data_IF_706288970411
#
_entry.id   IF_706288970411
#
_cell.length_a   1.000
_cell.length_b   1.000
_cell.length_c   1.000
_cell.angle_alpha   90.00
_cell.angle_beta   90.00
_cell.angle_gamma   90.00
#
_symmetry.space_group_name_H-M   'P 1'
#
loop_
_entity.id
_entity.type
_entity.pdbx_description
1 polymer ?
#
# COMPACT_ATOMS: atom_id res chain seq x y z
N UNK A 1 44.68 15.79 28.21
CA UNK A 1 43.99 14.27 28.66
C UNK A 1 42.88 13.63 28.04
N UNK A 2 43.60 12.92 26.95
CA UNK A 2 42.81 11.83 26.08
C UNK A 2 42.13 10.76 26.70
N UNK A 3 41.09 9.96 26.83
CA UNK A 3 40.61 8.97 26.72
C UNK A 3 40.12 7.86 25.52
N UNK A 4 40.52 7.64 24.95
CA UNK A 4 40.06 6.66 23.93
C UNK A 4 40.37 4.74 24.61
N UNK A 5 39.15 4.39 24.47
CA UNK A 5 39.36 3.25 24.56
C UNK A 5 38.61 2.19 24.08
N UNK A 6 38.80 1.59 23.03
CA UNK A 6 38.45 0.64 22.35
C UNK A 6 38.59 -0.53 22.43
N UNK A 7 38.02 -1.77 23.28
CA UNK A 7 38.61 -3.26 23.44
C UNK A 7 37.50 -4.51 22.76
N UNK A 8 38.01 -5.18 21.48
CA UNK A 8 37.26 -6.48 21.13
C UNK A 8 37.90 -7.86 21.00
N UNK A 9 36.50 -8.58 21.89
CA UNK A 9 36.62 -10.44 21.47
C UNK A 9 37.33 -11.07 22.82
N UNK A 10 36.11 -11.91 22.96
CA UNK A 10 36.13 -12.83 23.78
C UNK A 10 35.02 -14.36 23.25
N UNK A 11 35.71 -15.25 22.55
CA UNK A 11 35.23 -16.33 21.91
C UNK A 11 35.03 -17.53 23.11
N UNK A 12 33.67 -18.12 23.32
CA UNK A 12 34.19 -19.52 24.13
C UNK A 12 32.89 -20.23 23.58
N UNK A 13 32.99 -21.53 22.87
CA UNK A 13 32.71 -23.08 22.36
C UNK A 13 32.11 -23.52 24.02
N UNK A 14 31.17 -23.95 23.76
CA UNK A 14 30.65 -25.85 24.56
C UNK A 14 29.86 -26.22 23.99
N UNK A 15 30.32 -27.67 23.58
CA UNK A 15 29.17 -28.68 22.89
C UNK A 15 28.34 -29.57 23.97
N UNK A 16 27.26 -30.40 23.02
CA UNK A 16 26.87 -31.68 23.31
C UNK A 16 25.23 -31.89 23.90
N UNK A 17 24.59 -32.84 24.20
CA UNK A 17 24.17 -33.26 23.40
C UNK A 17 22.26 -33.65 23.08
N UNK A 18 21.76 -34.10 21.65
CA UNK A 18 20.63 -34.93 22.00
C UNK A 18 19.19 -33.90 21.47
N UNK A 19 18.42 -33.85 20.56
CA UNK A 19 18.01 -34.86 19.09
C UNK A 19 17.31 -34.75 18.84
N UNK A 20 17.28 -34.21 17.02
CA UNK A 20 16.60 -34.57 16.06
C UNK A 20 14.98 -33.76 15.80
N UNK A 21 15.09 -32.96 14.85
CA UNK A 21 14.71 -33.45 13.37
C UNK A 21 14.80 -32.39 12.43
N UNK A 22 15.48 -33.01 11.33
CA UNK A 22 16.19 -31.38 10.36
C UNK A 22 15.63 -31.32 9.16
N UNK A 23 15.95 -30.21 8.29
CA UNK A 23 16.12 -29.96 6.94
C UNK A 23 17.24 -29.28 6.52
N UNK A 24 18.11 -30.41 6.38
CA UNK A 24 19.39 -30.13 5.24
C UNK A 24 19.15 -29.27 4.01
N UNK A 25 19.66 -27.91 3.77
CA UNK A 25 19.45 -27.21 2.20
C UNK A 25 21.30 -27.82 2.24
N UNK A 26 21.43 -28.36 1.67
CA UNK A 26 23.05 -28.54 1.27
C UNK A 26 23.29 -27.93 -0.17
N UNK A 27 24.17 -26.51 0.84
CA UNK A 27 24.94 -25.50 -0.45
C UNK A 27 25.75 -26.09 -1.11
N UNK A 28 26.35 -27.05 -2.16
CA UNK A 28 27.73 -26.98 -3.10
C UNK A 28 28.65 -26.13 -3.23
N UNK A 29 29.44 -25.65 -2.56
CA UNK A 29 30.28 -24.60 -2.64
C UNK A 29 31.27 -25.25 -3.54
N UNK A 30 31.45 -25.76 -4.99
CA UNK A 30 32.77 -25.99 -5.74
C UNK A 30 33.06 -25.18 -6.22
N UNK A 31 34.31 -24.26 -5.75
CA UNK A 31 35.32 -23.43 -6.34
C UNK A 31 36.23 -24.17 -7.21
N UNK A 32 35.89 -24.06 -8.59
CA UNK A 32 36.73 -24.16 -9.52
C UNK A 32 37.96 -23.14 -9.90
N UNK A 33 39.12 -23.16 -9.50
CA UNK A 33 40.63 -22.69 -9.94
C UNK A 33 41.02 -22.68 -11.16
N UNK A 34 40.91 -21.27 -11.79
CA UNK A 34 41.71 -21.35 -12.83
C UNK A 34 42.79 -20.08 -12.57
N UNK A 35 43.98 -20.48 -12.62
CA UNK A 35 45.34 -19.70 -12.39
C UNK A 35 46.30 -19.67 -13.84
N UNK A 36 46.51 -18.47 -14.13
CA UNK A 36 47.39 -18.61 -15.16
C UNK A 36 47.33 -17.44 -16.46
N UNK A 37 48.52 -16.17 -16.07
CA UNK A 37 48.78 -15.61 -17.87
C UNK A 37 48.23 -14.12 -17.14
N UNK A 38 50.04 -13.46 -16.88
CA UNK A 38 50.68 -11.95 -16.96
C UNK A 38 50.62 -11.68 -18.92
N UNK A 39 50.27 -10.09 -19.09
CA UNK A 39 50.76 -9.83 -19.44
C UNK A 39 50.13 -8.04 -19.52
N UNK A 40 50.78 -7.20 -19.58
CA UNK A 40 50.28 -5.70 -19.39
C UNK A 40 49.31 -5.06 -20.58
N UNK A 41 48.32 -4.16 -20.11
CA UNK A 41 47.94 -2.85 -21.07
C UNK A 41 46.75 -2.84 -20.79
N UNK A 42 46.45 -1.34 -20.48
CA UNK A 42 45.55 -0.63 -21.21
C UNK A 42 44.54 -0.38 -19.71
N UNK A 43 43.72 0.79 -19.34
CA UNK A 43 43.12 1.58 -18.61
C UNK A 43 41.32 0.98 -18.33
N UNK A 44 40.72 0.64 -17.07
CA UNK A 44 39.69 -0.06 -16.88
C UNK A 44 38.70 0.84 -17.62
N UNK A 45 37.98 0.47 -18.32
CA UNK A 45 36.66 0.37 -18.97
C UNK A 45 35.58 -0.28 -17.95
N UNK A 46 34.21 0.55 -18.23
CA UNK A 46 33.30 0.27 -17.91
C UNK A 46 32.99 -1.52 -17.10
N UNK A 47 32.87 -1.26 -15.66
CA UNK A 47 31.73 -2.60 -14.87
C UNK A 47 30.28 -2.23 -15.71
N UNK A 48 30.28 -3.26 -16.48
CA UNK A 48 28.19 -3.32 -17.33
C UNK A 48 27.63 -3.75 -15.93
N UNK A 49 27.38 -2.58 -15.70
CA UNK A 49 26.21 -2.88 -14.21
C UNK A 49 24.76 -3.84 -15.26
N UNK A 50 25.04 -5.25 -15.12
CA UNK A 50 24.22 -6.18 -14.91
C UNK A 50 22.82 -5.94 -14.28
N UNK A 51 21.48 -5.70 -15.78
CA UNK A 51 20.39 -5.41 -15.05
C UNK A 51 19.80 -6.45 -13.73
N UNK A 52 19.31 -5.74 -12.86
CA UNK A 52 19.39 -6.49 -11.43
C UNK A 52 17.77 -6.25 -11.73
N UNK A 53 16.98 -7.37 -12.40
CA UNK A 53 15.12 -7.68 -12.01
C UNK A 53 15.42 -7.53 -10.58
N UNK A 54 14.70 -6.41 -10.12
CA UNK A 54 13.90 -6.33 -9.02
C UNK A 54 12.96 -7.30 -8.69
N UNK A 55 12.86 -8.43 -8.89
CA UNK A 55 11.66 -9.47 -9.00
C UNK A 55 11.38 -9.31 -7.13
N UNK A 56 10.54 -9.20 -6.80
CA UNK A 56 9.93 -9.58 -5.29
C UNK A 56 11.30 -10.29 -4.41
N UNK A 57 11.60 -8.93 -3.54
CA UNK A 57 11.86 -8.70 -2.36
C UNK A 57 10.52 -9.37 -1.19
N UNK A 58 10.88 -10.86 -0.85
CA UNK A 58 10.15 -11.08 0.17
C UNK A 58 8.37 -11.02 0.39
N UNK A 59 7.58 -11.25 0.19
CA UNK A 59 6.41 -11.20 0.58
C UNK A 59 6.15 -12.51 1.68
N UNK A 60 6.26 -11.36 2.91
CA UNK A 60 5.43 -12.47 4.39
C UNK A 60 4.68 -12.83 3.79
N UNK A 61 3.99 -14.18 4.03
CA UNK A 61 3.01 -15.04 3.98
C UNK A 61 2.30 -14.98 5.11
N UNK A 62 1.68 -14.15 5.35
CA UNK A 62 0.60 -14.09 6.97
C UNK A 62 -0.15 -12.18 6.43
N UNK A 63 -1.24 -12.48 5.37
CA UNK A 63 -1.88 -11.08 5.59
C UNK A 63 -3.17 -11.57 4.70
N UNK A 64 -4.11 -11.91 5.90
CA UNK A 64 -5.40 -11.72 5.27
C UNK A 64 -6.31 -10.36 4.43
N UNK A 65 -5.02 -10.27 3.07
CA UNK A 65 -5.41 -9.22 2.42
C UNK A 65 -6.97 -8.46 2.38
N UNK A 66 -7.18 -7.09 3.00
CA UNK A 66 -8.17 -7.24 3.54
C UNK A 66 -8.82 -5.53 1.81
N UNK A 67 -7.88 -5.10 1.52
CA UNK A 67 -7.69 -4.15 0.22
C UNK A 67 -6.92 -4.77 -0.83
N UNK A 68 -6.93 -4.53 -2.49
CA UNK A 68 -6.60 -4.04 -3.04
C UNK A 68 -6.52 -3.09 -4.17
N UNK A 69 -5.23 -2.50 -4.03
CA UNK A 69 -5.10 -1.32 -4.97
C UNK A 69 -4.37 -1.63 -6.44
N UNK A 70 -5.25 -0.76 -7.54
CA UNK A 70 -5.30 -1.30 -8.34
C UNK A 70 -4.64 0.12 -9.22
N UNK A 71 -3.11 0.23 -9.74
CA UNK A 71 -3.21 1.40 -10.29
C UNK A 71 -2.54 1.23 -12.15
N UNK A 72 -1.78 2.29 -12.90
CA UNK A 72 -1.59 2.40 -14.18
C UNK A 72 -1.03 3.67 -14.14
N UNK A 73 0.08 3.58 -14.82
CA UNK A 73 0.73 5.12 -15.05
C UNK A 73 0.48 5.25 -16.74
N UNK A 74 -0.28 6.62 -16.87
CA UNK A 74 -0.76 7.34 -18.17
C UNK A 74 -0.21 7.98 -18.80
N UNK A 75 0.68 8.71 -18.06
CA UNK A 75 1.82 9.62 -19.06
C UNK A 75 2.87 10.06 -18.01
N UNK A 76 3.75 10.84 -18.55
CA UNK A 76 4.71 11.47 -17.73
C UNK A 76 5.33 12.36 -18.56
N UNK A 77 5.36 13.36 -18.13
CA UNK A 77 5.99 14.88 -18.86
C UNK A 77 7.25 15.83 -18.36
N UNK A 78 8.34 15.56 -19.37
CA UNK A 78 9.38 16.62 -19.14
C UNK A 78 9.77 17.88 -20.31
N UNK A 79 8.91 18.15 -20.84
CA UNK A 79 9.37 19.19 -21.60
C UNK A 79 10.74 19.67 -21.64
N UNK A 80 11.28 20.09 -21.00
CA UNK A 80 12.21 20.56 -21.02
C UNK A 80 13.69 19.61 -20.78
N UNK A 81 13.39 18.31 -21.09
CA UNK A 81 14.86 17.55 -20.26
C UNK A 81 15.79 17.53 -19.45
N UNK A 82 14.74 18.33 -18.58
CA UNK A 82 15.55 18.97 -17.48
C UNK A 82 15.99 17.99 -16.37
N UNK A 83 17.23 17.88 -15.69
CA UNK A 83 17.45 17.05 -14.65
C UNK A 83 18.36 18.06 -13.70
N UNK A 84 17.78 17.74 -12.00
CA UNK A 84 18.23 18.05 -11.00
C UNK A 84 19.93 19.00 -11.18
N UNK A 85 20.21 20.06 -10.56
CA UNK A 85 21.10 21.19 -10.46
C UNK A 85 21.46 21.66 -12.22
N UNK A 86 20.31 22.24 -12.57
CA UNK A 86 20.34 22.70 -13.66
C UNK A 86 21.28 21.84 -15.20
N UNK A 87 20.91 20.34 -15.23
CA UNK A 87 21.50 19.97 -15.54
C UNK A 87 20.33 19.16 -16.92
N UNK A 88 20.27 18.25 -17.81
CA UNK A 88 19.59 18.08 -19.03
C UNK A 88 20.35 16.64 -19.39
N UNK A 89 19.27 15.72 -19.73
CA UNK A 89 19.53 14.56 -20.34
C UNK A 89 19.47 14.53 -22.54
N UNK A 90 19.64 15.92 -22.35
CA UNK A 90 19.92 16.11 -24.01
C UNK A 90 20.75 17.18 -23.96
N UNK A 91 21.54 17.02 -25.31
CA UNK A 91 22.45 18.44 -25.94
C UNK A 91 22.04 19.59 -26.02
N UNK A 92 22.24 20.44 -25.21
CA UNK A 92 22.09 21.89 -25.08
C UNK A 92 22.08 22.30 -26.83
N UNK A 93 21.02 23.01 -27.58
CA UNK A 93 21.77 23.51 -28.70
C UNK A 93 22.56 24.03 -28.63
N UNK A 94 22.96 25.06 -28.08
CA UNK A 94 23.77 26.02 -27.43
C UNK A 94 25.36 25.52 -27.34
N UNK A 95 25.71 24.09 -26.47
CA UNK A 95 26.57 23.41 -26.16
C UNK A 95 27.57 22.61 -27.03
N UNK A 96 28.79 21.85 -26.54
CA UNK A 96 29.61 21.09 -26.96
C UNK A 96 29.42 19.94 -26.64
N UNK A 97 28.44 18.87 -27.48
CA UNK A 97 28.64 17.29 -26.78
C UNK A 97 29.44 16.32 -27.41
N UNK A 98 30.15 16.81 -28.13
CA UNK A 98 31.57 16.41 -29.36
C UNK A 98 31.88 14.91 -29.01
N UNK A 99 31.25 14.52 -27.42
CA UNK A 99 31.60 13.28 -26.89
C UNK A 99 30.61 12.24 -27.36
N UNK A 100 29.42 12.80 -27.84
CA UNK A 100 28.07 11.96 -28.32
C UNK A 100 28.55 11.57 -29.99
N UNK A 101 29.32 12.07 -30.38
CA UNK A 101 29.55 12.29 -32.17
C UNK A 101 28.61 11.20 -32.78
N UNK A 102 27.69 11.24 -33.39
CA UNK A 102 26.72 10.18 -34.23
C UNK A 102 26.00 10.01 -33.58
N UNK A 103 25.71 9.76 -31.99
CA UNK A 103 24.47 9.15 -31.02
C UNK A 103 24.51 10.49 -29.89
N UNK A 104 23.57 11.45 -30.16
CA UNK A 104 23.15 12.06 -28.93
C UNK A 104 22.49 11.19 -27.67
N UNK A 105 22.87 11.96 -26.45
CA UNK A 105 22.03 11.26 -25.33
C UNK A 105 20.70 11.83 -25.38
N UNK A 106 19.42 10.45 -25.11
CA UNK A 106 18.31 10.57 -24.96
C UNK A 106 17.86 10.81 -23.36
N UNK A 107 16.97 10.82 -23.12
CA UNK A 107 16.15 10.78 -21.68
C UNK A 107 15.74 9.75 -21.38
N UNK A 108 16.07 9.02 -20.53
CA UNK A 108 15.58 7.44 -20.84
C UNK A 108 15.34 7.17 -18.96
N UNK A 109 14.02 6.78 -19.05
CA UNK A 109 13.15 7.10 -17.40
C UNK A 109 12.56 5.99 -16.87
N UNK A 110 12.68 5.35 -15.79
CA UNK A 110 12.01 4.66 -15.20
C UNK A 110 11.33 4.97 -13.58
N UNK A 111 9.88 4.57 -13.08
CA UNK A 111 9.46 4.82 -12.26
C UNK A 111 9.35 4.08 -11.12
N UNK A 112 9.66 4.14 -9.98
CA UNK A 112 9.43 3.49 -8.91
C UNK A 112 8.47 3.71 -8.26
N UNK A 113 7.45 3.01 -7.74
CA UNK A 113 6.07 3.08 -6.80
C UNK A 113 6.12 2.45 -5.52
N UNK A 114 6.16 3.57 -4.47
CA UNK A 114 5.96 2.99 -2.91
C UNK A 114 4.37 3.28 -2.66
N UNK A 115 3.89 2.10 -2.37
CA UNK A 115 2.81 1.81 -1.96
C UNK A 115 2.75 1.62 -0.13
N UNK A 116 3.08 2.21 0.37
CA UNK A 116 2.41 3.09 2.11
C UNK A 116 1.03 1.99 2.94
N UNK A 117 0.77 1.45 3.73
CA UNK A 117 0.01 1.02 3.92
C UNK A 117 -0.54 2.40 5.03
N UNK A 118 -1.81 2.55 5.53
CA UNK A 118 -2.25 3.39 6.54
C UNK A 118 -1.62 3.61 7.72
N UNK A 119 -2.18 4.31 9.05
CA UNK A 119 -1.47 4.88 10.10
C UNK A 119 -1.43 3.41 11.22
N UNK A 120 -1.93 2.30 10.89
CA UNK A 120 -2.63 1.59 12.03
C UNK A 120 -1.80 -0.32 11.78
N UNK A 121 -1.62 -0.01 10.39
CA UNK A 121 -1.17 -1.89 10.21
C UNK A 121 0.58 -1.70 10.13
N UNK A 122 0.83 -3.07 11.49
CA UNK A 122 2.18 -2.93 11.69
C UNK A 122 3.24 -2.86 10.56
N UNK A 123 2.88 -3.09 9.35
CA UNK A 123 3.69 -3.29 8.07
C UNK A 123 3.27 -3.56 6.38
N UNK A 124 2.87 -2.64 5.68
CA UNK A 124 3.32 -3.44 4.14
C UNK A 124 3.62 -2.21 3.37
N UNK A 125 5.06 -1.84 3.17
CA UNK A 125 5.68 -1.10 1.99
C UNK A 125 5.49 -1.97 0.99
N UNK A 126 4.54 -2.12 -0.54
CA UNK A 126 4.92 -2.47 -1.68
C UNK A 126 5.60 -1.96 -2.39
N UNK A 127 6.41 -2.23 -3.35
CA UNK A 127 7.04 -1.86 -4.38
C UNK A 127 6.88 -1.90 -5.58
N UNK A 128 7.04 -0.99 -6.80
CA UNK A 128 6.81 -1.42 -8.31
C UNK A 128 7.56 -0.86 -8.60
N UNK A 129 8.03 -1.02 -9.94
CA UNK A 129 8.65 -0.32 -11.23
C UNK A 129 8.18 -0.59 -12.66
N UNK A 130 8.24 0.56 -13.40
CA UNK A 130 8.35 0.41 -14.88
C UNK A 130 9.90 -0.19 -15.79
N UNK A 131 9.78 -0.97 -16.21
CA UNK A 131 11.51 -0.50 -17.59
C UNK A 131 11.41 1.21 -17.73
N UNK A 132 12.85 1.17 -18.04
CA UNK A 132 13.27 2.59 -18.32
C UNK A 132 12.48 2.41 -20.08
N UNK A 133 12.34 3.77 -20.02
CA UNK A 133 11.86 3.85 -21.82
C UNK A 133 12.46 5.49 -22.18
N UNK A 134 12.99 5.67 -23.38
CA UNK A 134 13.13 6.93 -23.76
C UNK A 134 12.21 8.00 -23.67
N UNK A 135 12.13 9.21 -23.41
CA UNK A 135 11.07 10.07 -23.90
C UNK A 135 11.36 10.75 -25.16
N UNK A 136 9.85 10.74 -25.79
CA UNK A 136 9.87 11.41 -27.23
C UNK A 136 10.92 12.63 -27.44
N UNK A 137 10.75 13.24 -28.59
CA UNK A 137 11.05 14.77 -28.43
C UNK A 137 10.16 15.91 -28.31
N UNK A 138 8.79 15.47 -27.61
CA UNK A 138 8.11 16.48 -26.66
C UNK A 138 8.01 16.29 -25.37
N UNK A 139 8.87 15.56 -24.85
CA UNK A 139 9.64 15.19 -23.55
C UNK A 139 8.29 14.07 -22.67
N UNK A 140 7.56 13.52 -23.58
CA UNK A 140 6.82 12.63 -23.13
C UNK A 140 7.31 10.99 -22.91
N UNK A 141 6.53 10.32 -22.34
CA UNK A 141 6.48 8.71 -22.61
C UNK A 141 5.91 8.54 -23.96
N UNK A 142 5.94 7.50 -24.79
CA UNK A 142 6.23 7.59 -26.41
C UNK A 142 5.20 6.69 -26.30
N UNK A 143 3.51 6.82 -27.25
CA UNK A 143 2.36 5.85 -26.84
C UNK A 143 3.10 4.67 -27.30
N UNK A 144 3.81 4.35 -28.20
CA UNK A 144 3.98 2.99 -29.18
C UNK A 144 4.68 2.24 -28.26
N UNK A 145 4.94 2.48 -26.75
CA UNK A 145 5.60 1.95 -26.56
C UNK A 145 5.21 1.54 -24.94
N UNK A 146 3.91 2.10 -24.96
CA UNK A 146 3.14 2.20 -23.21
C UNK A 146 3.11 0.75 -23.06
N UNK A 147 3.14 -0.31 -23.67
CA UNK A 147 3.30 -1.77 -23.37
C UNK A 147 3.94 -2.08 -21.88
N UNK A 148 5.69 -0.74 -22.23
CA UNK A 148 6.57 -1.03 -21.40
C UNK A 148 6.17 -0.24 -20.11
N UNK A 149 5.58 0.85 -19.65
CA UNK A 149 5.31 1.86 -18.73
C UNK A 149 4.28 1.59 -18.10
N UNK A 150 2.83 1.57 -19.34
CA UNK A 150 1.36 1.52 -18.90
C UNK A 150 0.68 0.42 -18.40
N UNK A 151 1.52 -0.65 -18.01
CA UNK A 151 1.60 -1.97 -17.18
C UNK A 151 0.19 -1.27 -16.49
N UNK A 152 -0.80 -1.98 -16.20
CA UNK A 152 -1.80 -2.09 -14.91
C UNK A 152 -1.18 -3.50 -13.64
N UNK A 153 -0.65 -2.47 -12.42
CA UNK A 153 0.00 -3.01 -10.62
C UNK A 153 -1.24 -3.23 -10.67
N UNK A 154 -1.57 -4.48 -9.91
CA UNK A 154 -2.41 -4.95 -8.77
C UNK A 154 -1.65 -5.79 -7.36
N UNK A 155 -1.72 -4.83 -6.77
CA UNK A 155 -1.13 -4.99 -4.93
C UNK A 155 -2.33 -5.10 -4.27
N UNK A 156 -2.00 -6.62 -3.75
CA UNK A 156 -3.19 -7.01 -2.20
C UNK A 156 -2.08 -6.11 -1.00
N UNK A 157 -2.75 -5.17 -0.02
CA UNK A 157 -2.76 -5.12 1.12
C UNK A 157 -3.26 -5.38 2.38
N UNK A 158 -2.71 -5.32 3.57
CA UNK A 158 -3.79 -5.55 4.92
C UNK A 158 -4.35 -4.63 4.87
N UNK A 159 -4.44 -3.44 4.96
CA UNK A 159 -5.13 -2.35 5.42
C UNK A 159 -5.18 -1.36 4.00
N UNK A 160 -6.01 -0.21 3.68
CA UNK A 160 -6.13 0.49 2.69
C UNK A 160 -4.43 1.80 2.49
N UNK A 161 -3.88 2.12 1.53
CA UNK A 161 -2.89 2.91 1.46
C UNK A 161 -3.13 4.21 1.90
N UNK A 162 -2.24 4.70 2.26
CA UNK A 162 -2.32 5.87 2.54
C UNK A 162 -1.96 7.21 1.34
N UNK A 163 -1.00 6.21 0.20
CA UNK A 163 -0.49 7.50 -0.37
C UNK A 163 0.49 6.36 -1.51
N UNK A 164 0.42 6.96 -2.64
CA UNK A 164 1.62 6.11 -3.35
C UNK A 164 2.54 7.23 -3.56
N UNK A 165 3.97 6.87 -3.19
CA UNK A 165 4.75 7.88 -3.57
C UNK A 165 5.74 7.33 -4.98
N UNK A 166 5.99 8.13 -5.95
CA UNK A 166 6.34 7.79 -7.68
C UNK A 166 7.75 8.61 -7.24
N UNK A 167 8.78 7.70 -7.73
CA UNK A 167 10.11 8.11 -8.02
C UNK A 167 10.80 8.29 -9.53
N UNK A 168 10.99 9.36 -10.17
CA UNK A 168 10.68 9.44 -11.45
C UNK A 168 12.35 9.42 -11.57
N UNK A 169 13.07 8.77 -12.31
CA UNK A 169 14.56 8.60 -12.60
C UNK A 169 15.50 8.74 -13.74
N UNK A 170 16.27 9.04 -13.87
CA UNK A 170 16.73 8.62 -15.44
C UNK A 170 18.19 8.00 -15.22
N UNK A 171 18.22 7.31 -16.35
CA UNK A 171 19.52 6.46 -17.02
C UNK A 171 20.40 6.79 -17.74
N UNK A 172 21.62 7.67 -17.71
CA UNK A 172 22.69 7.83 -18.26
C UNK A 172 23.28 8.79 -18.00
N UNK A 173 22.93 9.73 -19.34
CA UNK A 173 23.83 10.96 -19.74
C UNK A 173 23.38 12.28 -18.49
N UNK A 174 23.92 12.67 -17.95
CA UNK A 174 23.73 14.54 -17.82
C UNK A 174 24.92 15.65 -18.13
N UNK A 175 24.53 16.20 -18.89
CA UNK A 175 24.99 17.62 -19.53
C UNK A 175 24.58 18.79 -18.98
N UNK A 176 25.42 19.44 -18.46
CA UNK A 176 25.25 20.62 -18.17
C UNK A 176 24.18 21.56 -18.88
N UNK A 177 23.01 22.22 -18.93
CA UNK A 177 22.41 22.88 -19.62
C UNK A 177 22.93 24.72 -20.19
N UNK A 178 24.00 24.62 -19.08
CA UNK A 178 24.81 26.17 -19.12
C UNK A 178 25.58 26.20 -20.07
N UNK A 179 26.41 25.17 -20.04
CA UNK A 179 27.48 24.90 -20.79
C UNK A 179 27.95 23.74 -22.04
N UNK A 180 26.85 23.07 -22.37
CA UNK A 180 26.99 21.65 -22.67
C UNK A 180 27.87 20.90 -22.30
N UNK A 181 28.77 20.94 -21.49
CA UNK A 181 29.86 19.66 -20.88
C UNK A 181 29.42 18.81 -20.17
N UNK A 182 29.46 17.51 -20.71
CA UNK A 182 29.41 16.37 -19.55
C UNK A 182 29.56 15.95 -18.16
N UNK A 183 28.53 16.13 -17.44
CA UNK A 183 28.71 15.77 -15.96
C UNK A 183 28.80 14.67 -15.35
N UNK A 184 27.99 13.64 -16.60
CA UNK A 184 27.91 12.48 -15.97
C UNK A 184 27.77 11.55 -17.52
N UNK A 185 27.84 10.25 -17.25
CA UNK A 185 27.73 9.61 -18.39
C UNK A 185 26.91 8.40 -18.89
N UNK A 186 26.79 7.65 -17.33
CA UNK A 186 26.49 6.78 -17.07
C UNK A 186 25.88 6.79 -15.98
N UNK A 187 25.01 7.32 -14.88
CA UNK A 187 24.43 7.48 -13.82
C UNK A 187 22.78 7.19 -13.77
N UNK A 188 22.35 7.20 -12.59
CA UNK A 188 21.02 7.23 -11.93
C UNK A 188 20.76 8.23 -11.36
N UNK A 189 19.72 8.97 -12.06
CA UNK A 189 19.54 10.09 -11.59
C UNK A 189 18.18 9.97 -11.17
N UNK A 190 17.84 10.49 -9.52
CA UNK A 190 16.77 10.95 -9.05
C UNK A 190 16.34 12.43 -9.65
N UNK A 191 14.69 12.35 -10.78
CA UNK A 191 14.91 13.26 -11.45
C UNK A 191 13.79 14.02 -10.68
N UNK A 192 12.37 13.57 -10.01
CA UNK A 192 11.50 14.28 -9.41
C UNK A 192 10.70 13.12 -8.44
N UNK A 193 10.02 13.98 -7.52
CA UNK A 193 9.09 13.03 -6.78
C UNK A 193 7.61 13.61 -6.80
N UNK A 194 6.68 12.70 -6.93
CA UNK A 194 5.59 12.64 -6.50
C UNK A 194 4.46 12.08 -5.51
N UNK A 195 3.87 12.10 -4.77
CA UNK A 195 2.75 12.06 -3.64
C UNK A 195 1.55 12.07 -4.24
N UNK A 196 1.12 10.57 -3.97
CA UNK A 196 -0.67 10.55 -4.93
C UNK A 196 -1.16 10.29 -3.35
N UNK A 197 -2.11 11.20 -2.84
CA UNK A 197 -3.35 10.95 -1.85
C UNK A 197 -3.91 9.93 -2.02
N UNK A 198 -3.84 8.96 -0.70
CA UNK A 198 -5.14 8.07 -0.97
C UNK A 198 -6.17 8.24 -0.19
N UNK A 199 -5.78 8.81 1.01
CA UNK A 199 -6.68 8.90 2.43
C UNK A 199 -7.94 9.00 2.23
N UNK A 200 -8.17 10.28 1.37
CA UNK A 200 -10.00 10.37 0.78
C UNK A 200 -10.86 9.57 0.05
N UNK A 201 -9.96 8.81 -1.08
CA UNK A 201 -10.66 7.71 -2.26
C UNK A 201 -11.37 6.58 -0.80
N UNK A 202 -12.59 6.63 -1.57
CA UNK A 202 -13.12 5.73 -0.86
C UNK A 202 -12.96 3.96 -1.67
N UNK A 203 -12.98 2.58 -0.71
CA UNK A 203 -12.73 1.90 -1.85
C UNK A 203 -14.54 1.45 -2.49
N UNK A 204 -13.94 0.85 -2.94
CA UNK A 204 -14.79 0.15 -3.88
C UNK A 204 -15.00 -1.16 -3.44
N UNK A 205 -16.36 -1.80 -3.26
CA UNK A 205 -16.95 -3.00 -2.75
C UNK A 205 -17.53 -4.16 -3.93
N UNK A 206 -16.92 -5.44 -3.94
CA UNK A 206 -17.27 -6.31 -4.85
C UNK A 206 -16.44 -5.93 -6.05
N UNK A 207 -15.53 -5.15 -6.44
CA UNK A 207 -14.57 -5.10 -7.63
C UNK A 207 -13.99 -4.02 -7.70
N UNK A 208 -13.27 -3.65 -9.33
CA UNK A 208 -12.40 -2.68 -9.41
C UNK A 208 -13.42 -1.45 -9.47
N UNK A 209 -13.08 0.01 -9.13
CA UNK A 209 -13.59 1.26 -9.35
C UNK A 209 -13.05 1.49 -10.74
N UNK A 210 -13.66 2.70 -11.50
CA UNK A 210 -13.68 2.91 -13.24
C UNK A 210 -11.80 3.44 -12.77
N UNK A 211 -11.01 2.53 -13.57
CA UNK A 211 -9.85 2.95 -13.89
C UNK A 211 -10.15 3.98 -15.31
N UNK A 212 -10.59 4.66 -15.64
CA UNK A 212 -10.57 5.29 -16.94
C UNK A 212 -10.55 6.75 -16.18
N UNK A 213 -10.76 7.42 -14.85
CA UNK A 213 -10.42 8.46 -14.22
C UNK A 213 -8.99 8.66 -14.04
N UNK A 214 -8.35 9.51 -14.51
CA UNK A 214 -6.77 10.11 -14.47
C UNK A 214 -6.50 11.47 -14.06
N UNK A 215 -5.70 11.03 -13.17
CA UNK A 215 -5.34 12.60 -12.11
C UNK A 215 -3.56 13.01 -12.85
N UNK A 216 -3.35 14.03 -12.61
CA UNK A 216 -2.23 15.00 -12.79
C UNK A 216 -1.70 15.31 -11.74
N UNK A 217 -0.25 14.85 -11.34
CA UNK A 217 0.83 15.30 -10.46
C UNK A 217 1.26 16.05 -10.92
N UNK A 218 1.98 17.33 -10.33
CA UNK A 218 3.49 17.77 -10.40
C UNK A 218 4.49 17.50 -9.37
N UNK A 219 5.53 17.62 -9.83
CA UNK A 219 6.40 16.74 -8.98
C UNK A 219 7.32 17.97 -8.38
N UNK A 220 7.76 17.46 -6.99
CA UNK A 220 8.21 18.42 -5.81
C UNK A 220 9.64 19.02 -6.23
N UNK A 221 10.67 18.49 -7.12
CA UNK A 221 11.53 19.15 -7.40
C UNK A 221 11.63 19.72 -8.80
N UNK A 222 11.51 19.01 -9.72
CA UNK A 222 11.23 19.84 -11.03
C UNK A 222 10.02 20.35 -11.30
N UNK A 223 8.90 19.86 -11.39
CA UNK A 223 7.59 20.61 -11.34
C UNK A 223 7.11 19.44 -12.23
N UNK A 224 8.03 18.54 -13.03
CA UNK A 224 7.67 17.97 -13.99
C UNK A 224 5.78 17.48 -13.98
N UNK A 225 5.30 16.55 -15.12
CA UNK A 225 4.02 16.25 -14.64
C UNK A 225 3.89 14.41 -15.10
N UNK A 226 3.25 14.16 -14.27
CA UNK A 226 2.93 12.73 -13.85
C UNK A 226 1.70 12.07 -13.78
N UNK A 227 1.15 11.70 -15.05
CA UNK A 227 -0.85 11.24 -15.32
C UNK A 227 -0.72 10.15 -14.17
N UNK A 228 -1.70 9.48 -13.30
CA UNK A 228 -1.90 8.31 -12.94
C UNK A 228 -3.50 8.17 -13.09
N UNK A 229 -3.58 7.02 -13.29
CA UNK A 229 -5.28 6.54 -13.14
C UNK A 229 -5.10 5.41 -11.62
N UNK A 230 -5.92 4.91 -10.74
CA UNK A 230 -5.41 3.87 -9.82
C UNK A 230 -7.09 3.70 -9.47
N UNK A 231 -7.35 2.88 -8.48
CA UNK A 231 -8.88 1.83 -7.95
C UNK A 231 -8.31 1.41 -6.73
N UNK A 232 -9.44 1.48 -5.49
CA UNK A 232 -8.92 0.72 -3.96
C UNK A 232 -10.38 -0.25 -3.94
N UNK A 233 -10.12 -0.91 -3.32
CA UNK A 233 -11.19 -2.08 -3.53
C UNK A 233 -11.06 -2.96 -2.32
N UNK A 234 -11.66 -3.14 -1.37
CA UNK A 234 -12.29 -4.32 -0.76
C UNK A 234 -12.52 -5.41 -1.19
N UNK A 235 -11.64 -6.56 -0.50
CA UNK A 235 -11.56 -7.55 -0.67
C UNK A 235 -12.21 -8.34 0.16
N UNK A 236 -13.08 -9.62 -0.09
CA UNK A 236 -14.06 -10.51 0.35
C UNK A 236 -15.49 -9.68 1.02
N UNK A 237 -15.61 -9.82 2.34
CA UNK A 237 -16.56 -9.29 2.37
C UNK A 237 -16.14 -8.08 3.35
N UNK A 238 -15.27 -7.35 3.38
CA UNK A 238 -15.26 -6.03 4.15
C UNK A 238 -15.49 -4.83 3.47
N UNK A 239 -15.98 -4.09 4.14
CA UNK A 239 -16.38 -2.69 3.97
C UNK A 239 -16.10 -2.12 4.80
N UNK A 240 -16.41 -0.68 4.73
CA UNK A 240 -16.19 0.72 5.56
C UNK A 240 -14.68 1.10 4.34
N UNK A 241 -14.63 2.44 4.91
CA UNK A 241 -13.26 3.37 4.11
C UNK A 241 -11.79 3.09 4.19
N UNK A 242 -12.03 2.18 5.35
CA UNK A 242 -10.79 1.83 5.40
C UNK A 242 -10.52 0.13 5.12
N UNK A 243 -11.60 -0.15 4.61
CA UNK A 243 -12.26 -2.17 4.36
C UNK A 243 -11.52 -2.82 5.27
N UNK A 244 -11.54 -2.38 6.62
CA UNK A 244 -11.59 -3.52 7.71
C UNK A 244 -12.76 -3.67 8.59
N UNK A 245 -13.94 -3.66 8.17
CA UNK A 245 -15.42 -4.11 8.63
C UNK A 245 -16.04 -4.79 8.35
N UNK A 246 -16.11 -5.92 9.11
CA UNK A 246 -16.99 -6.97 8.56
C UNK A 246 -18.74 -6.38 9.03
N UNK A 247 -19.65 -6.42 8.59
CA UNK A 247 -20.59 -6.13 9.26
C UNK A 247 -21.83 -6.37 8.35
N UNK A 248 -23.10 -6.41 9.59
CA UNK A 248 -24.17 -7.31 9.23
C UNK A 248 -25.09 -5.60 9.07
N UNK A 249 -26.19 -6.14 8.14
CA UNK A 249 -27.32 -5.05 8.25
C UNK A 249 -28.32 -5.46 8.67
N UNK A 250 -29.27 -4.10 9.38
CA UNK A 250 -30.11 -4.73 10.88
C UNK A 250 -31.36 -5.08 9.97
N UNK A 251 -31.79 -5.93 10.50
CA UNK A 251 -33.29 -6.83 10.02
C UNK A 251 -34.19 -5.37 11.25
N UNK A 252 -34.30 -4.50 11.76
CA UNK A 252 -34.68 -3.65 12.39
C UNK A 252 -34.67 -2.93 11.66
N UNK A 253 -33.84 -1.97 11.74
CA UNK A 253 -33.34 -0.76 10.56
C UNK A 253 -32.08 -0.66 9.43
N UNK A 254 -32.74 -1.25 8.38
CA UNK A 254 -31.98 -1.32 6.91
C UNK A 254 -31.09 -0.08 7.03
N UNK A 255 -31.40 0.83 7.33
CA UNK A 255 -30.43 2.21 7.03
C UNK A 255 -28.95 2.28 8.09
N UNK A 256 -29.29 1.30 8.83
CA UNK A 256 -28.21 0.48 9.84
C UNK A 256 -27.27 -0.43 9.73
N UNK A 257 -25.79 -1.04 9.94
CA UNK A 257 -25.18 -2.17 9.80
C UNK A 257 -24.48 -2.55 11.29
N UNK A 258 -24.41 -3.49 11.87
CA UNK A 258 -23.79 -3.77 13.09
C UNK A 258 -22.42 -4.36 12.61
N UNK A 259 -21.37 -3.79 12.56
CA UNK A 259 -19.97 -4.36 12.21
C UNK A 259 -18.74 -4.55 13.29
N UNK A 260 -17.92 -5.05 12.83
CA UNK A 260 -16.47 -5.41 13.44
C UNK A 260 -15.82 -4.80 12.92
N UNK A 261 -14.76 -4.47 13.07
CA UNK A 261 -13.19 -4.15 12.85
C UNK A 261 -12.41 -5.16 12.67
N UNK A 262 -12.25 -6.16 11.71
CA UNK A 262 -11.54 -7.13 11.40
C UNK A 262 -9.86 -6.97 12.40
N UNK A 263 -9.34 -5.61 12.23
CA UNK A 263 -8.19 -4.72 12.48
C UNK A 263 -8.23 -5.09 14.12
N UNK A 264 -8.66 -4.32 14.80
CA UNK A 264 -8.98 -3.95 16.24
C UNK A 264 -9.46 -4.90 16.72
N UNK A 265 -11.09 -5.82 16.65
CA UNK A 265 -11.47 -6.03 16.96
C UNK A 265 -12.93 -5.50 17.65
N UNK A 266 -13.06 -4.26 17.42
CA UNK A 266 -14.10 -3.07 18.05
C UNK A 266 -15.48 -3.29 17.49
N UNK A 267 -16.56 -3.14 17.95
CA UNK A 267 -17.64 -3.32 17.60
C UNK A 267 -17.73 -1.60 16.95
N UNK A 268 -19.15 -1.63 15.74
CA UNK A 268 -19.38 -0.32 15.58
C UNK A 268 -20.74 -0.33 14.82
N UNK A 269 -21.48 0.41 15.18
CA UNK A 269 -22.75 0.84 14.58
C UNK A 269 -22.44 1.90 13.27
N UNK A 270 -22.41 1.46 12.19
CA UNK A 270 -22.45 2.43 11.07
C UNK A 270 -24.03 2.36 9.97
N UNK A 271 -23.75 3.59 9.78
CA UNK A 271 -24.89 4.11 8.44
C UNK A 271 -24.63 3.24 7.44
N UNK A 272 -25.56 1.89 6.67
CA UNK A 272 -25.49 1.13 5.55
C UNK A 272 -26.01 2.73 4.32
N UNK A 273 -25.23 2.64 3.53
CA UNK A 273 -25.38 3.28 2.11
C UNK A 273 -25.56 1.93 0.80
N UNK A 274 -27.11 2.08 0.64
CA UNK A 274 -27.47 1.02 -0.08
C UNK A 274 -27.28 1.08 -1.67
N UNK A 275 -27.40 2.57 -1.87
CA UNK A 275 -26.43 2.82 -3.63
C UNK A 275 -24.99 1.84 -3.80
N UNK A 276 -23.87 1.80 -3.41
CA UNK A 276 -22.84 0.97 -3.32
C UNK A 276 -22.23 0.07 -2.26
N UNK A 277 -23.39 -0.76 -1.71
CA UNK A 277 -23.61 -1.48 -0.29
C UNK A 277 -22.21 -1.28 0.50
N UNK A 278 -22.13 0.27 0.77
CA UNK A 278 -21.06 0.54 1.99
C UNK A 278 -21.27 1.15 2.89
N UNK A 279 -20.12 1.16 4.13
CA UNK A 279 -20.94 2.04 5.40
C UNK A 279 -20.15 3.03 5.43
N UNK A 280 -21.01 4.08 6.54
CA UNK A 280 -20.22 5.66 6.87
C UNK A 280 -20.59 5.73 7.79
N UNK A 281 -19.95 6.53 8.38
CA UNK A 281 -20.28 7.58 9.68
C UNK A 281 -20.45 6.51 10.83
N UNK A 282 -19.37 5.47 11.12
CA UNK A 282 -19.44 4.51 12.49
C UNK A 282 -19.20 5.38 13.52
N UNK A 283 -19.97 4.82 14.51
CA UNK A 283 -19.43 4.90 15.93
C UNK A 283 -19.29 3.48 16.58
N UNK A 284 -18.68 3.83 17.44
CA UNK A 284 -17.39 3.04 18.52
C UNK A 284 -18.97 2.61 19.51
N UNK A 285 -18.81 1.15 19.88
CA UNK A 285 -19.90 0.47 20.64
C UNK A 285 -18.64 -0.20 21.35
N UNK A 286 -18.15 0.41 22.56
CA UNK A 286 -17.09 -0.57 23.42
C UNK A 286 -17.75 -1.73 24.50
N UNK A 287 -18.92 -1.40 25.00
CA UNK A 287 -19.88 -2.46 25.32
C UNK A 287 -20.47 -3.62 24.04
N UNK A 288 -20.45 -3.39 22.99
CA UNK A 288 -21.41 -4.43 22.11
C UNK A 288 -22.46 -3.02 21.48
N UNK A 289 -23.17 -4.14 20.58
CA UNK A 289 -24.06 -3.78 19.82
C UNK A 289 -25.52 -4.78 20.64
N UNK A 290 -26.65 -4.00 20.37
CA UNK A 290 -28.18 -4.39 20.75
C UNK A 290 -29.03 -4.17 19.54
N UNK A 291 -29.46 -5.28 19.56
CA UNK A 291 -30.30 -5.54 18.25
C UNK A 291 -30.17 -5.43 17.29
N UNK A 292 -28.55 -5.45 16.67
CA UNK A 292 -27.56 -4.98 15.34
C UNK A 292 -28.09 -3.43 15.08
N UNK A 293 -28.82 -2.70 16.13
CA UNK A 293 -28.86 -0.88 15.99
C UNK A 293 -28.31 0.07 16.28
N UNK A 294 -28.28 -0.41 17.95
CA UNK A 294 -28.01 0.71 18.77
C UNK A 294 -26.55 0.12 19.52
N UNK A 295 -25.17 0.70 20.21
CA UNK A 295 -24.48 0.73 21.13
C UNK A 295 -25.31 0.19 22.27
N UNK A 296 -24.51 -0.86 22.94
CA UNK A 296 -24.95 -1.13 24.42
C UNK A 296 -24.31 0.22 25.39
N UNK A 297 -25.00 0.33 26.70
CA UNK A 297 -24.44 1.44 27.43
C UNK A 297 -23.80 0.32 28.60
N UNK A 298 -23.17 0.87 29.75
CA UNK A 298 -22.60 0.29 30.60
C UNK A 298 -23.58 -0.03 31.66
N UNK A 299 -24.61 0.17 31.87
CA UNK A 299 -25.68 -0.07 32.83
C UNK A 299 -26.29 -1.14 32.64
N UNK A 300 -26.52 -1.52 31.29
CA UNK A 300 -27.23 -3.01 30.94
C UNK A 300 -26.42 -3.87 30.69
N UNK A 301 -26.61 -4.59 31.82
CA UNK A 301 -25.74 -5.98 31.99
C UNK A 301 -26.44 -6.69 30.39
N UNK A 302 -25.51 -7.33 29.67
CA UNK A 302 -25.70 -8.07 28.67
C UNK A 302 -26.42 -9.93 29.54
N UNK A 303 -27.91 -9.61 28.73
CA UNK A 303 -28.49 -10.40 29.89
C UNK A 303 -28.02 -11.86 29.29
N UNK A 304 -27.64 -12.94 30.48
CA UNK A 304 -27.23 -13.93 30.58
C UNK A 304 -28.05 -14.86 29.55
N UNK A 305 -26.58 -15.93 29.43
CA UNK A 305 -27.33 -16.80 28.56
C UNK A 305 -28.05 -17.51 28.88
N UNK A 306 -29.05 -18.27 28.09
CA UNK A 306 -30.08 -18.86 28.47
C UNK A 306 -29.10 -20.58 28.96
N UNK A 307 -29.18 -20.48 30.49
CA UNK A 307 -29.32 -21.77 31.44
C UNK A 307 -30.11 -22.78 31.23
N UNK A 308 -30.07 -23.48 30.26
CA UNK A 308 -30.76 -25.12 30.25
C UNK A 308 -30.43 -25.40 31.58
N UNK A 309 -31.52 -25.21 33.12
CA UNK A 309 -31.64 -26.21 34.05
C UNK A 309 -32.65 -25.63 35.29
N UNK A 310 -33.44 -25.44 35.33
CA UNK A 310 -34.75 -26.12 36.48
C UNK A 310 -35.78 -26.18 35.88
N UNK A 311 -35.82 -27.59 35.61
CA UNK A 311 -37.28 -28.28 36.03
C UNK A 311 -37.35 -28.55 37.59
N UNK A 312 -38.27 -28.02 38.61
CA UNK A 312 -39.10 -29.25 39.06
C UNK A 312 -39.97 -28.27 40.08
N UNK A 313 -41.02 -28.33 39.40
CA UNK A 313 -42.42 -28.50 40.22
C UNK A 313 -42.76 -27.63 41.45
N UNK A 314 -43.80 -26.73 41.55
CA UNK A 314 -44.87 -26.38 42.59
C UNK A 314 -46.09 -26.04 41.69
N UNK A 315 -46.99 -27.45 41.76
CA UNK A 315 -48.43 -27.54 42.64
C UNK A 315 -49.20 -26.28 42.58
N UNK A 316 -50.56 -25.87 41.50
CA UNK A 316 -51.16 -25.52 41.95
C UNK A 316 -52.07 -25.40 40.86
N UNK A 317 -53.79 -26.49 40.75
CA UNK A 317 -55.09 -25.94 40.38
C UNK A 317 -55.81 -26.18 41.28
N UNK A 318 -56.54 -25.84 41.60
CA UNK A 318 -58.20 -25.69 42.02
C UNK A 318 -58.90 -24.57 43.06
N UNK A 319 -59.26 -23.73 42.94
CA UNK A 319 -59.73 -22.49 43.36
C UNK A 319 -60.13 -21.82 42.73
N UNK A 320 -61.38 -21.87 41.58
CA UNK A 320 -62.24 -20.60 41.36
C UNK A 320 -62.61 -19.41 42.68
N UNK A 321 -62.46 -18.05 42.44
CA UNK A 321 -63.62 -17.67 42.39
C UNK A 321 -63.52 -16.46 41.72
N UNK A 322 -64.60 -15.74 41.25
CA UNK A 322 -65.04 -14.94 39.92
C UNK A 322 -65.61 -13.67 41.09
N UNK A 323 -65.26 -12.30 40.88
CA UNK A 323 -66.35 -11.09 40.68
C UNK A 323 -65.68 -9.74 40.91
N UNK A 324 -65.64 -8.79 39.95
CA UNK A 324 -65.32 -8.08 39.49
C UNK A 324 -66.45 -6.65 40.40
N UNK A 325 -66.19 -5.24 39.85
CA UNK A 325 -65.38 -4.29 39.26
C UNK A 325 -65.18 -2.84 39.79
N UNK A 326 -64.48 -2.13 39.40
CA UNK A 326 -64.72 -0.84 39.31
C UNK A 326 -63.95 -0.04 38.20
N UNK A 327 -64.23 0.82 37.43
CA UNK A 327 -63.79 1.89 36.21
C UNK A 327 -64.23 3.42 36.63
N UNK A 328 -64.01 4.29 37.06
CA UNK A 328 -64.30 5.33 36.21
C UNK A 328 -62.52 5.95 35.36
N UNK A 329 -62.38 6.34 34.27
CA UNK A 329 -63.57 7.48 33.38
C UNK A 329 -62.15 9.34 33.76
N UNK A 330 -61.72 9.46 32.87
CA UNK A 330 -61.08 10.87 31.66
C UNK A 330 -60.79 11.96 32.54
N UNK A 331 -59.89 12.47 32.37
CA UNK A 331 -59.32 13.89 31.63
C UNK A 331 -59.00 15.02 32.75
N UNK A 332 -57.89 15.48 32.40
CA UNK A 332 -57.65 16.84 32.52
C UNK A 332 -57.92 17.74 33.96
N UNK A 333 -56.75 18.96 33.54
CA UNK A 333 -56.58 20.04 34.55
C UNK A 333 -55.29 19.67 35.22
N UNK A 334 -54.31 20.50 35.44
CA UNK A 334 -54.41 22.05 35.17
C UNK A 334 -52.50 21.89 34.44
#
# INVERSE_FOLDING_TARGET
MNNNNQYSFGTSSNSNPNGRNGIDVNVNDQNQQFNGGYQNGQRQQGQLITQHNMTNMGTSSFISSGVSIQFQLRGYSNPQFALPGGNTCVCPSTGKCDIFSGNPPRCYFGFTFIISSGDEAEESVRYQATDFIHLDPSGQLPQNQAEKWSKQFVVQMGSKPAAIDVFAHHMGASVSQATGEVVQINGLIHVDTFIVPLKDVLPAIGGVQNMNDQRTYTGKLLGTSLTLSFSISCTGNLVGPNCDLSCNRSSINTNVAACKSEETGFFQVCNYVQANNQVSRCQNCPWGIRDGTYCQDESEPALRRPNYDELVDRTRDSGSDITPPVRPSRSEIV
#
